data_IF_311503390323
#
_entry.id   IF_311503390323
#
_cell.length_a   1.000
_cell.length_b   1.000
_cell.length_c   1.000
_cell.angle_alpha   90.00
_cell.angle_beta   90.00
_cell.angle_gamma   90.00
#
_symmetry.space_group_name_H-M   'P 1'
#
loop_
_entity.id
_entity.type
_entity.pdbx_description
1 polymer ?
#
# COMPACT_ATOMS: atom_id res chain seq x y z
N UNK A 1 1.63 -10.79 2.45
CA UNK A 1 1.00 -9.66 2.02
C UNK A 1 -0.30 -9.23 1.63
N UNK A 2 -0.86 -9.87 1.20
CA UNK A 2 -2.28 -9.16 0.32
C UNK A 2 -2.98 -8.99 1.75
N UNK A 3 -2.68 -9.29 3.33
CA UNK A 3 -3.21 -8.38 4.56
C UNK A 3 -2.93 -7.11 4.58
N UNK A 4 -1.94 -6.74 4.27
CA UNK A 4 -1.32 -5.37 4.33
C UNK A 4 -1.69 -4.49 3.11
N UNK A 5 -2.09 -5.06 2.06
CA UNK A 5 -2.72 -4.46 1.17
C UNK A 5 -3.82 -4.11 1.01
N UNK A 6 -4.81 -4.64 1.72
CA UNK A 6 -6.07 -4.45 1.96
C UNK A 6 -5.82 -3.57 3.31
N UNK A 7 -5.61 -4.14 4.54
CA UNK A 7 -5.75 -3.46 5.96
C UNK A 7 -5.28 -2.27 5.44
N UNK A 8 -3.69 -1.74 4.67
CA UNK A 8 -3.60 -0.40 4.17
C UNK A 8 -4.71 0.49 3.83
N UNK A 9 -5.23 -0.10 2.62
CA UNK A 9 -6.33 0.54 1.58
C UNK A 9 -7.80 1.46 2.67
N UNK A 10 -8.00 0.03 3.70
CA UNK A 10 -9.05 0.53 4.36
C UNK A 10 -8.51 1.50 4.97
N UNK A 11 -6.85 1.88 5.80
CA UNK A 11 -6.64 2.66 6.26
C UNK A 11 -6.30 3.87 5.76
N UNK A 12 -5.76 4.03 4.64
CA UNK A 12 -6.23 5.22 3.62
C UNK A 12 -7.19 5.80 3.35
N UNK A 13 -8.75 4.64 3.13
CA UNK A 13 -10.27 4.94 3.28
C UNK A 13 -10.62 6.14 4.90
N UNK A 14 -10.15 5.47 5.42
CA UNK A 14 -10.44 6.22 6.80
C UNK A 14 -9.79 7.73 7.07
N UNK A 15 -8.92 7.85 6.31
CA UNK A 15 -7.75 9.18 6.74
C UNK A 15 -8.77 10.21 5.34
N UNK A 16 -8.78 9.36 3.84
CA UNK A 16 -10.25 10.31 3.03
C UNK A 16 -11.55 10.77 3.24
N UNK A 17 -11.71 9.94 4.34
CA UNK A 17 -12.77 10.00 4.67
C UNK A 17 -13.73 10.56 6.06
N UNK A 18 -15.09 11.18 5.98
CA UNK A 18 -15.43 11.29 7.70
C UNK A 18 -15.78 10.40 8.19
N UNK A 19 -15.96 9.05 7.81
CA UNK A 19 -16.66 8.13 8.20
C UNK A 19 -15.98 6.93 8.82
N UNK A 20 -16.71 6.73 9.88
CA UNK A 20 -16.67 6.01 11.39
C UNK A 20 -16.83 4.48 11.14
N UNK A 21 -17.05 4.22 10.01
CA UNK A 21 -17.33 2.10 10.21
C UNK A 21 -16.34 1.80 8.87
N UNK A 22 -16.33 0.80 9.18
CA UNK A 22 -15.71 -0.01 8.44
C UNK A 22 -16.42 -0.34 6.66
N UNK A 23 -18.08 -0.24 7.43
CA UNK A 23 -18.39 -0.42 6.19
C UNK A 23 -18.78 0.86 5.24
N UNK A 24 -18.85 2.02 6.22
CA UNK A 24 -18.85 3.12 5.13
C UNK A 24 -17.24 3.28 4.06
N UNK A 25 -16.29 3.06 5.08
CA UNK A 25 -14.74 2.60 4.09
C UNK A 25 -15.23 1.52 2.84
N UNK A 26 -15.66 0.79 3.34
CA UNK A 26 -15.87 0.00 1.99
C UNK A 26 -16.68 0.18 0.94
N UNK A 27 -17.15 0.68 1.56
CA UNK A 27 -18.52 2.01 0.37
C UNK A 27 -17.98 2.66 -0.58
N UNK A 28 -16.97 3.71 0.32
CA UNK A 28 -15.70 4.57 -0.53
C UNK A 28 -15.02 3.63 -1.65
N UNK A 29 -14.27 2.55 -0.85
CA UNK A 29 -13.94 1.80 -2.05
C UNK A 29 -14.11 1.25 -3.23
N UNK A 30 -15.57 0.67 -3.01
CA UNK A 30 -16.53 0.45 -3.77
C UNK A 30 -16.53 1.09 -5.07
N UNK A 31 -17.27 2.65 -4.70
CA UNK A 31 -17.45 3.61 -5.55
C UNK A 31 -15.89 3.78 -6.09
N UNK A 32 -14.77 4.09 -5.30
CA UNK A 32 -13.37 4.61 -6.09
C UNK A 32 -12.92 3.52 -6.97
N UNK A 33 -13.41 2.12 -6.37
CA UNK A 33 -12.95 1.19 -7.89
C UNK A 33 -13.41 1.08 -8.92
N UNK A 34 -14.86 1.40 -8.65
CA UNK A 34 -15.30 1.86 -10.05
C UNK A 34 -15.64 2.97 -10.90
N UNK A 35 -15.14 3.66 -10.27
CA UNK A 35 -15.05 4.75 -10.65
C UNK A 35 -13.87 5.45 -11.17
N UNK A 36 -12.53 5.02 -10.93
CA UNK A 36 -11.22 5.16 -11.23
C UNK A 36 -11.07 3.95 -12.11
N UNK A 37 -11.28 2.71 -11.55
CA UNK A 37 -10.50 1.31 -11.93
C UNK A 37 -11.35 1.03 -12.62
N UNK A 38 -12.73 0.69 -12.85
CA UNK A 38 -13.92 -0.07 -14.01
C UNK A 38 -13.90 -0.82 -12.89
N UNK A 39 -13.44 -1.17 -12.15
CA UNK A 39 -13.39 -2.77 -11.17
C UNK A 39 -14.98 -2.95 -9.96
N UNK A 40 -15.70 -3.88 -10.61
CA UNK A 40 -17.09 -4.25 -10.01
C UNK A 40 -15.95 -5.04 -9.17
N UNK A 41 -16.51 -4.68 -7.88
CA UNK A 41 -16.44 -5.07 -6.73
C UNK A 41 -17.76 -5.37 -5.80
N UNK A 42 -17.78 -6.64 -4.92
CA UNK A 42 -19.19 -5.64 -3.93
C UNK A 42 -18.71 -5.63 -2.08
N UNK A 43 -19.25 -4.65 -1.80
CA UNK A 43 -18.82 -4.26 -0.29
C UNK A 43 -18.48 -5.68 0.47
N UNK A 44 -19.34 -6.36 0.61
CA UNK A 44 -19.38 -8.18 1.14
C UNK A 44 -18.21 -8.32 0.91
N UNK A 45 -17.45 -8.33 -0.19
CA UNK A 45 -16.34 -8.90 -0.58
C UNK A 45 -15.42 -8.45 0.24
N UNK A 46 -15.22 -6.54 0.12
CA UNK A 46 -14.11 -6.08 0.21
C UNK A 46 -13.99 -6.19 1.98
N UNK A 47 -15.39 -6.07 2.52
CA UNK A 47 -15.84 -6.31 4.25
C UNK A 47 -14.96 -7.96 4.74
N UNK A 48 -15.21 -8.93 3.69
CA UNK A 48 -14.71 -10.19 4.18
C UNK A 48 -13.22 -9.85 3.86
N UNK A 49 -12.77 -9.65 3.08
CA UNK A 49 -11.25 -9.39 2.91
C UNK A 49 -10.69 -8.67 4.22
N UNK A 50 -11.38 -7.62 4.96
CA UNK A 50 -10.78 -6.76 5.77
C UNK A 50 -10.86 -7.31 7.17
N UNK A 51 -12.21 -8.04 7.27
CA UNK A 51 -12.37 -9.31 8.81
C UNK A 51 -11.53 -10.30 8.80
N UNK A 52 -11.60 -10.93 7.54
CA UNK A 52 -10.30 -12.37 7.69
C UNK A 52 -9.23 -11.86 8.22
N UNK A 53 -8.53 -10.57 6.75
CA UNK A 53 -7.32 -10.14 7.68
C UNK A 53 -7.07 -9.46 9.17
N UNK A 54 -8.28 -9.06 9.53
CA UNK A 54 -7.72 -8.36 10.73
C UNK A 54 -8.39 -9.08 12.14
N UNK A 55 -9.00 -10.06 12.03
CA UNK A 55 -9.16 -10.97 13.04
C UNK A 55 -8.17 -12.18 13.47
N UNK A 56 -7.23 -11.92 12.55
CA UNK A 56 -5.98 -12.88 12.18
C UNK A 56 -6.36 -14.44 11.84
N UNK A 57 -7.57 -14.65 11.15
CA UNK A 57 -8.52 -15.66 10.64
C UNK A 57 -6.80 -16.86 9.95
N UNK A 58 -6.31 -17.44 10.48
CA UNK A 58 -5.29 -18.71 10.16
C UNK A 58 -6.04 -19.05 8.82
N UNK A 59 -7.16 -19.18 8.06
CA UNK A 59 -7.92 -19.83 7.22
C UNK A 59 -7.36 -18.94 5.67
N UNK A 60 -6.75 -19.69 4.38
CA UNK A 60 -6.27 -18.97 3.52
C UNK A 60 -7.38 -18.70 2.55
N UNK A 61 -7.54 -17.08 2.52
CA UNK A 61 -7.66 -16.49 1.90
C UNK A 61 -7.25 -15.91 0.83
N UNK A 62 -7.50 -16.07 -0.57
CA UNK A 62 -6.62 -15.64 -1.45
C UNK A 62 -7.28 -14.76 -2.51
N UNK A 63 -7.68 -13.15 -2.16
CA UNK A 63 -8.43 -11.94 -3.18
C UNK A 63 -8.08 -12.49 -4.53
N UNK A 64 -9.35 -11.56 -5.35
CA UNK A 64 -8.88 -12.05 -6.84
C UNK A 64 -8.02 -10.56 -6.99
N UNK A 65 -6.76 -11.08 -7.81
CA UNK A 65 -5.73 -10.30 -8.53
C UNK A 65 -5.64 -8.64 -8.88
N UNK A 66 -7.01 -8.58 -9.31
CA UNK A 66 -7.35 -7.43 -10.30
C UNK A 66 -7.99 -6.52 -9.28
N UNK A 67 -8.58 -7.02 -8.05
CA UNK A 67 -9.24 -6.07 -7.01
C UNK A 67 -7.93 -5.81 -6.29
N UNK A 68 -6.78 -6.71 -6.08
CA UNK A 68 -5.64 -6.30 -5.14
C UNK A 68 -4.69 -5.17 -6.26
N UNK A 69 -4.87 -5.44 -7.28
CA UNK A 69 -3.95 -4.50 -8.10
C UNK A 69 -4.71 -2.98 -8.49
N UNK A 70 -5.82 -2.95 -8.20
CA UNK A 70 -6.69 -1.68 -8.28
C UNK A 70 -6.57 -1.11 -7.09
N UNK A 71 -6.58 -2.03 -5.13
CA UNK A 71 -6.11 -1.78 -4.06
C UNK A 71 -4.22 -1.03 -4.49
N UNK A 72 -3.76 -1.33 -4.80
CA UNK A 72 -2.28 -0.92 -5.02
C UNK A 72 -2.31 0.51 -5.52
N UNK A 73 -2.85 0.48 -6.57
CA UNK A 73 -3.38 2.03 -7.59
C UNK A 73 -3.97 2.62 -6.77
N UNK A 74 -4.71 2.61 -5.75
CA UNK A 74 -5.68 3.15 -4.97
C UNK A 74 -4.44 4.21 -3.89
N UNK A 75 -3.52 3.36 -3.54
CA UNK A 75 -2.35 3.48 -2.46
C UNK A 75 -1.64 3.97 -3.48
N UNK A 76 -1.59 4.66 -4.24
CA UNK A 76 -0.81 5.46 -5.44
C UNK A 76 0.86 4.35 -6.09
N UNK A 77 0.55 3.30 -5.50
CA UNK A 77 1.72 2.34 -6.49
C UNK A 77 0.81 1.69 -7.73
N UNK A 78 1.99 2.15 -8.96
CA UNK A 78 1.89 1.81 -10.29
C UNK A 78 1.34 -0.01 -10.36
N UNK A 79 1.29 -0.88 -9.84
CA UNK A 79 1.47 -2.26 -9.82
C UNK A 79 1.86 -2.84 -8.32
N UNK A 80 0.70 -4.24 -8.27
CA UNK A 80 1.59 -5.36 -7.33
C UNK A 80 3.06 -5.15 -6.94
N UNK A 81 4.17 -5.34 -7.80
CA UNK A 81 5.54 -5.54 -7.85
C UNK A 81 6.00 -4.23 -7.03
N UNK A 82 5.35 -2.84 -7.58
CA UNK A 82 5.89 -1.87 -7.18
C UNK A 82 5.47 -1.93 -5.31
N UNK A 83 4.40 -2.00 -4.68
CA UNK A 83 3.83 -2.14 -3.52
C UNK A 83 5.43 -3.22 -2.68
N UNK A 84 5.62 -4.64 -3.16
CA UNK A 84 6.40 -5.03 -2.71
C UNK A 84 7.21 -4.85 -2.36
N UNK A 85 8.20 -4.20 -3.24
CA UNK A 85 9.07 -3.20 -3.24
C UNK A 85 9.78 -2.79 -2.21
N UNK A 86 8.38 -1.52 -2.13
CA UNK A 86 8.39 -0.42 -0.83
C UNK A 86 7.85 -1.09 0.63
N UNK A 87 7.21 -1.80 0.28
CA UNK A 87 7.07 -2.61 1.72
C UNK A 87 8.03 -3.33 2.39
N UNK A 88 9.06 -4.35 1.54
CA UNK A 88 10.27 -4.84 1.91
C UNK A 88 11.70 -4.12 2.18
N UNK A 89 11.29 -2.68 1.98
CA UNK A 89 12.39 -1.27 2.07
C UNK A 89 11.59 -1.20 3.89
N UNK A 90 10.23 -0.93 4.14
CA UNK A 90 10.25 -0.62 5.52
C UNK A 90 10.37 -1.96 6.53
N UNK A 91 9.99 -2.81 6.10
CA UNK A 91 10.07 -4.01 6.89
C UNK A 91 11.47 -4.49 7.68
N UNK A 92 12.56 -3.48 7.09
CA UNK A 92 13.84 -3.67 7.09
C UNK A 92 14.33 -2.77 8.39
N UNK A 93 13.75 -3.25 9.22
CA UNK A 93 14.36 -2.49 10.57
C UNK A 93 15.85 -2.56 10.72
N UNK A 94 16.35 -1.45 10.73
CA UNK A 94 18.40 -1.33 10.18
C UNK A 94 18.55 -2.36 9.95
N UNK A 95 19.14 -1.32 8.24
CA UNK A 95 20.23 -1.95 8.07
C UNK A 95 20.15 -0.37 7.12
N UNK A 96 21.52 0.18 7.04
CA UNK A 96 22.52 0.80 6.13
C UNK A 96 22.71 0.38 4.92
N UNK A 97 21.40 -0.08 4.00
CA UNK A 97 21.49 -0.41 3.21
C UNK A 97 21.45 0.39 2.18
N UNK A 98 22.73 0.72 0.82
CA UNK A 98 22.45 0.85 -0.17
C UNK A 98 21.44 0.39 -0.86
N UNK A 99 20.34 0.62 -1.36
CA UNK A 99 19.14 0.38 -1.98
C UNK A 99 19.30 0.30 -3.66
N UNK A 100 19.55 -0.84 -4.36
CA UNK A 100 19.63 -0.28 -5.90
C UNK A 100 18.38 -0.97 -6.38
N UNK A 101 17.46 -0.47 -7.24
CA UNK A 101 16.46 -0.60 -8.20
C UNK A 101 17.25 -0.50 -9.24
N UNK A 102 16.74 -2.09 -9.84
CA UNK A 102 17.19 -1.99 -11.30
C UNK A 102 15.60 -2.07 -12.70
N UNK A 103 15.46 -1.02 -13.02
CA UNK A 103 14.47 -1.09 -14.32
C UNK A 103 14.86 -1.67 -15.38
N UNK A 104 14.03 -2.41 -16.31
CA UNK A 104 14.21 -2.85 -17.82
C UNK A 104 13.83 -2.44 -18.62
N UNK A 105 13.78 -1.83 -18.94
CA UNK A 105 13.58 -0.82 -20.52
C UNK A 105 13.67 -1.74 -21.85
N UNK A 106 12.47 -2.51 -22.50
CA UNK A 106 12.91 -3.25 -23.80
C UNK A 106 12.28 -2.32 -24.58
N UNK A 107 12.86 -1.71 -25.51
CA UNK A 107 12.41 -1.31 -27.18
C UNK A 107 12.75 -2.59 -28.08
N UNK A 108 12.80 -1.75 -29.49
CA UNK A 108 12.32 -2.83 -30.54
C UNK A 108 13.59 -3.77 -31.20
N UNK A 109 14.66 -2.62 -30.70
CA UNK A 109 16.14 -3.52 -30.98
C UNK A 109 17.33 -3.38 -30.02
N UNK A 110 16.93 -2.56 -28.68
CA UNK A 110 17.60 -2.58 -27.60
C UNK A 110 16.96 -2.50 -26.38
N UNK A 111 18.18 -2.91 -25.64
CA UNK A 111 17.18 -2.66 -24.19
C UNK A 111 17.95 -1.82 -22.85
N UNK A 112 17.23 -1.05 -22.71
CA UNK A 112 18.38 -0.30 -21.30
C UNK A 112 17.52 -0.77 -20.29
N UNK A 113 19.17 -0.87 -19.36
CA UNK A 113 19.07 -0.95 -18.20
C UNK A 113 19.25 0.10 -17.40
N UNK A 114 18.43 0.46 -16.53
CA UNK A 114 18.61 1.91 -15.82
C UNK A 114 18.43 1.40 -14.21
N UNK A 115 19.78 1.49 -13.85
CA UNK A 115 19.98 1.24 -11.98
C UNK A 115 19.91 2.81 -10.81
N UNK A 116 19.23 2.80 -10.45
CA UNK A 116 19.13 3.50 -9.38
C UNK A 116 19.55 3.39 -8.33
N UNK A 117 20.65 3.49 -7.71
CA UNK A 117 21.10 3.87 -6.49
C UNK A 117 20.45 4.69 -4.76
N UNK A 118 20.23 4.04 -3.76
CA UNK A 118 19.34 5.02 -2.91
C UNK A 118 20.07 4.41 -1.68
N UNK A 119 20.47 5.81 -1.05
CA UNK A 119 21.11 5.92 0.21
C UNK A 119 20.19 6.39 1.14
N UNK A 120 19.95 6.67 2.30
CA UNK A 120 19.68 6.76 3.06
C UNK A 120 20.19 7.23 4.11
N UNK A 121 20.23 8.03 5.03
CA UNK A 121 21.54 9.27 6.30
C UNK A 121 19.84 9.39 6.79
N UNK A 122 20.51 9.26 8.25
CA UNK A 122 19.55 9.26 9.37
C UNK A 122 19.85 10.86 9.87
N UNK A 123 19.06 11.85 9.10
CA UNK A 123 19.23 12.98 10.25
C UNK A 123 18.70 13.29 11.36
N UNK A 124 19.40 13.34 12.30
CA UNK A 124 18.99 14.02 13.81
C UNK A 124 18.36 15.18 14.07
N UNK A 125 17.18 15.49 13.88
CA UNK A 125 16.44 16.71 14.25
C UNK A 125 16.47 16.54 16.00
N UNK A 126 17.01 18.31 16.02
CA UNK A 126 17.02 18.53 17.33
C UNK A 126 15.91 18.58 18.15
N UNK A 127 15.74 17.79 19.38
CA UNK A 127 14.45 17.62 19.76
C UNK A 127 13.86 19.40 20.09
N UNK A 128 12.88 19.84 20.03
CA UNK A 128 12.13 20.99 20.76
C UNK A 128 11.74 21.02 22.31
N UNK A 129 12.67 21.80 22.93
CA UNK A 129 12.40 21.83 24.33
C UNK A 129 10.72 22.20 24.47
N UNK A 130 10.19 21.63 25.60
CA UNK A 130 8.86 21.30 25.73
C UNK A 130 8.93 22.39 26.98
N UNK A 131 8.63 24.02 26.55
CA UNK A 131 8.18 24.98 27.42
C UNK A 131 6.98 24.37 28.07
N UNK A 132 7.77 24.08 29.44
CA UNK A 132 6.17 23.91 30.66
C UNK A 132 5.85 25.76 31.41
N UNK A 133 4.83 25.86 31.25
CA UNK A 133 3.90 27.42 31.33
C UNK A 133 2.71 26.82 31.92
N UNK A 134 2.90 27.10 33.31
CA UNK A 134 1.62 27.78 34.54
C UNK A 134 1.09 26.21 34.95
#
# INVERSE_FOLDING_TARGET
MYREIVLSAFAKANAETPAATKTQWANYLVDVLWEDYKIQVSRRTLLNYYNHYKENDDGELTPKSRIIESLCKFMRYPNYAAFLIHHSSLNRKHSSAVHTATYVVYGDCHRDVVTIMIRRESISRPSKEILQSA
#
